data_IF_369613719864
#
_entry.id   IF_369613719864
#
_cell.length_a   1.000
_cell.length_b   1.000
_cell.length_c   1.000
_cell.angle_alpha   90.00
_cell.angle_beta   90.00
_cell.angle_gamma   90.00
#
_symmetry.space_group_name_H-M   'P 1'
#
loop_
_entity.id
_entity.type
_entity.pdbx_description
1 polymer ?
#
# COMPACT_ATOMS: atom_id res chain seq x y z
N UNK A 1 -22.49 34.72 21.11
CA UNK A 1 -21.38 33.77 20.05
C UNK A 1 -21.90 32.40 21.00
N UNK A 2 -22.60 31.46 20.85
CA UNK A 2 -22.25 30.02 21.59
C UNK A 2 -22.17 29.39 20.05
N UNK A 3 -23.51 29.97 18.97
CA UNK A 3 -23.91 29.09 17.71
C UNK A 3 -22.41 29.24 16.99
N UNK A 4 -21.12 29.98 17.14
CA UNK A 4 -20.08 29.85 16.28
C UNK A 4 -19.16 28.83 16.47
N UNK A 5 -19.18 28.75 17.74
CA UNK A 5 -18.29 27.55 18.83
C UNK A 5 -18.78 25.64 18.20
N UNK A 6 -19.89 26.23 18.09
CA UNK A 6 -20.12 25.12 17.73
C UNK A 6 -20.54 24.71 16.24
N UNK A 7 -20.07 25.97 15.39
CA UNK A 7 -19.76 25.63 14.19
C UNK A 7 -18.42 25.74 14.03
N UNK A 8 -17.21 26.12 15.05
CA UNK A 8 -15.89 25.80 14.46
C UNK A 8 -15.72 23.86 14.89
N UNK A 9 -16.63 23.37 15.91
CA UNK A 9 -16.13 22.24 16.52
C UNK A 9 -16.24 21.54 14.83
N UNK A 10 -17.64 21.78 15.06
CA UNK A 10 -18.04 20.98 13.91
C UNK A 10 -17.22 20.88 12.57
N UNK A 11 -16.29 22.13 12.05
CA UNK A 11 -15.45 22.33 11.13
C UNK A 11 -14.14 21.50 11.35
N UNK A 12 -13.98 21.51 12.95
CA UNK A 12 -12.53 20.75 13.23
C UNK A 12 -12.84 19.06 13.02
N UNK A 13 -14.16 18.17 13.37
CA UNK A 13 -14.44 17.30 13.03
C UNK A 13 -14.76 16.59 11.42
N UNK A 14 -14.95 17.76 10.66
CA UNK A 14 -14.95 17.88 9.35
C UNK A 14 -13.69 17.82 9.08
N UNK A 15 -12.72 18.24 9.12
CA UNK A 15 -11.19 18.63 8.87
C UNK A 15 -10.31 17.27 9.43
N UNK A 16 -10.98 16.54 10.22
CA UNK A 16 -10.17 15.43 10.70
C UNK A 16 -10.83 14.14 10.32
N UNK A 17 -11.71 14.32 9.32
CA UNK A 17 -12.36 13.17 9.09
C UNK A 17 -11.97 13.04 7.11
N UNK A 18 -11.54 14.48 6.63
CA UNK A 18 -11.17 14.28 5.55
C UNK A 18 -9.56 14.25 5.15
N UNK A 19 -8.77 13.65 6.60
CA UNK A 19 -7.37 13.24 6.00
C UNK A 19 -7.56 11.69 6.21
N UNK A 20 -9.04 11.09 5.91
CA UNK A 20 -8.92 9.73 5.23
C UNK A 20 -9.15 9.22 4.18
N UNK A 21 -9.13 10.02 3.19
CA UNK A 21 -9.57 10.46 1.53
C UNK A 21 -8.75 10.62 1.21
N UNK A 22 -7.68 10.53 1.12
CA UNK A 22 -6.08 10.88 0.41
C UNK A 22 -5.40 9.46 -0.02
N UNK A 23 -5.59 8.32 0.98
CA UNK A 23 -5.42 6.85 -0.32
C UNK A 23 -6.37 6.77 -1.02
N UNK A 24 -5.08 6.47 -1.93
CA UNK A 24 -5.49 5.79 -3.45
C UNK A 24 -4.67 4.45 -3.49
N UNK A 25 -5.61 3.36 -4.48
CA UNK A 25 -5.54 2.19 -4.62
C UNK A 25 -4.22 2.33 -5.84
N UNK A 26 -3.19 1.48 -5.53
CA UNK A 26 -1.91 1.04 -6.51
C UNK A 26 -2.59 -0.09 -7.09
N UNK A 27 -2.41 0.55 -8.64
CA UNK A 27 -3.17 -1.27 -9.31
C UNK A 27 -1.51 -1.93 -9.58
N UNK A 28 -2.24 -2.89 -9.00
CA UNK A 28 -1.15 -4.49 -9.11
C UNK A 28 -0.90 -5.15 -10.25
N UNK A 29 -0.08 -5.50 -11.02
CA UNK A 29 -0.04 -6.69 -11.91
C UNK A 29 0.91 -7.26 -11.57
N UNK A 30 0.46 -8.59 -11.78
CA UNK A 30 1.12 -9.60 -11.12
C UNK A 30 1.98 -10.66 -12.45
N UNK A 31 2.89 -10.92 -12.06
CA UNK A 31 3.85 -11.96 -13.21
C UNK A 31 3.88 -13.03 -12.14
N UNK A 32 3.99 -14.54 -13.13
CA UNK A 32 3.91 -15.65 -12.50
C UNK A 32 2.70 -16.17 -12.42
N UNK A 33 2.58 -17.93 -11.36
CA UNK A 33 1.65 -18.28 -11.32
C UNK A 33 1.09 -17.78 -9.84
N UNK A 34 0.63 -16.76 -9.26
CA UNK A 34 -0.35 -16.69 -8.18
C UNK A 34 -1.27 -17.42 -7.76
N UNK A 35 -1.77 -18.37 -8.61
CA UNK A 35 -2.94 -19.06 -9.08
C UNK A 35 -2.41 -20.61 -8.13
N UNK A 36 -2.75 -20.82 -6.75
CA UNK A 36 -2.84 -22.38 -6.39
C UNK A 36 -4.24 -22.82 -7.37
N UNK A 37 -3.97 -24.19 -7.43
CA UNK A 37 -5.04 -25.08 -8.08
C UNK A 37 -6.51 -25.22 -6.70
N UNK A 38 -7.05 -24.65 -6.54
CA UNK A 38 -8.35 -24.76 -5.81
C UNK A 38 -9.30 -24.31 -6.74
N UNK A 39 -10.78 -24.16 -6.55
CA UNK A 39 -12.14 -23.80 -7.32
C UNK A 39 -12.41 -22.94 -6.42
N UNK A 40 -12.26 -21.82 -6.01
CA UNK A 40 -13.09 -20.51 -5.92
C UNK A 40 -12.29 -19.27 -6.34
N UNK A 41 -12.91 -18.58 -7.40
CA UNK A 41 -12.32 -17.08 -7.74
C UNK A 41 -10.88 -17.07 -7.57
N UNK A 42 -9.90 -17.08 -8.00
CA UNK A 42 -8.46 -17.12 -7.86
C UNK A 42 -8.49 -15.05 -8.57
N UNK A 43 -8.22 -14.36 -7.66
CA UNK A 43 -7.89 -13.24 -7.58
C UNK A 43 -7.00 -13.58 -8.74
N UNK A 44 -6.39 -12.55 -9.56
CA UNK A 44 -4.70 -12.63 -10.24
C UNK A 44 -3.68 -12.27 -9.20
N UNK A 45 -3.83 -10.97 -8.26
CA UNK A 45 -2.86 -11.04 -7.85
C UNK A 45 -3.71 -10.93 -6.40
N UNK A 46 -3.20 -11.60 -5.28
CA UNK A 46 -4.20 -11.70 -4.53
C UNK A 46 -3.31 -10.63 -3.02
N UNK A 47 -3.19 -9.95 -3.04
CA UNK A 47 -1.95 -8.40 -2.83
C UNK A 47 -3.35 -7.19 -3.11
N UNK A 48 -3.33 -5.70 -2.30
CA UNK A 48 -3.79 -5.17 -2.18
C UNK A 48 -2.83 -3.99 -1.42
N UNK A 49 -2.36 -2.66 -2.48
CA UNK A 49 -1.74 -1.91 -2.22
C UNK A 49 -1.91 -0.65 -2.53
N UNK A 50 -2.20 0.59 -1.20
CA UNK A 50 -2.87 1.93 -0.83
C UNK A 50 -1.86 2.45 -0.70
N UNK A 51 -1.77 4.40 -1.33
CA UNK A 51 -0.74 5.04 -0.84
C UNK A 51 -1.74 5.84 -0.62
N UNK A 52 -1.39 6.84 0.89
CA UNK A 52 -1.78 8.29 0.64
C UNK A 52 -0.18 9.20 0.82
N UNK A 53 -0.65 10.10 -0.20
CA UNK A 53 0.60 10.49 -0.86
C UNK A 53 0.85 11.72 -0.10
N UNK A 54 -0.43 12.10 0.75
CA UNK A 54 0.02 13.34 1.80
C UNK A 54 0.68 13.13 3.20
N UNK A 55 0.55 11.88 3.73
CA UNK A 55 1.28 11.45 4.83
C UNK A 55 2.44 10.34 4.44
N UNK A 56 2.42 10.06 3.02
CA UNK A 56 3.75 9.31 2.12
C UNK A 56 3.83 7.92 3.00
N UNK A 57 2.39 7.40 3.63
CA UNK A 57 2.13 6.00 4.01
C UNK A 57 1.69 4.73 2.88
N UNK A 58 2.57 3.64 2.80
CA UNK A 58 1.91 2.99 1.74
C UNK A 58 1.58 1.75 3.01
N UNK A 59 -0.02 1.38 1.94
CA UNK A 59 -0.53 -0.13 2.89
C UNK A 59 -0.56 -0.75 2.11
N UNK A 60 -0.18 -2.27 3.20
CA UNK A 60 0.32 -3.45 2.19
C UNK A 60 -1.43 -4.53 2.65
N UNK A 61 -1.87 -5.22 2.18
CA UNK A 61 -3.00 -6.28 2.43
C UNK A 61 -3.31 -7.30 1.74
N UNK A 62 -2.54 -8.40 2.43
CA UNK A 62 -2.36 -9.84 1.72
C UNK A 62 -3.01 -10.56 1.91
N UNK A 63 -4.02 -10.85 1.26
CA UNK A 63 -5.46 -11.61 0.83
C UNK A 63 -5.52 -12.94 1.27
N UNK A 64 -4.35 -13.66 0.70
CA UNK A 64 -4.16 -15.32 1.26
C UNK A 64 -2.53 -15.19 1.81
N UNK A 65 -2.34 -16.24 2.45
CA UNK A 65 -0.67 -16.84 2.46
C UNK A 65 -0.05 -16.89 1.46
N UNK A 66 1.26 -16.44 1.01
CA UNK A 66 1.82 -15.99 0.01
C UNK A 66 3.58 -16.87 0.49
N UNK A 67 3.52 -16.89 1.93
CA UNK A 67 5.10 -17.52 2.14
C UNK A 67 5.39 -16.00 2.65
N UNK A 68 6.75 -16.26 2.90
CA UNK A 68 8.20 -15.28 2.82
C UNK A 68 8.13 -14.44 1.66
N UNK A 69 7.79 -12.84 1.73
CA UNK A 69 7.53 -12.56 0.06
C UNK A 69 8.68 -10.58 0.56
N UNK A 70 9.41 -10.91 -0.37
CA UNK A 70 10.25 -9.45 -0.40
C UNK A 70 9.30 -8.65 -0.90
N UNK A 71 9.68 -7.58 -0.02
CA UNK A 71 8.88 -6.44 -0.49
C UNK A 71 10.09 -5.40 -0.73
N UNK A 72 9.93 -4.46 -1.89
CA UNK A 72 10.79 -3.04 -2.04
C UNK A 72 10.19 -2.55 -2.58
N UNK A 73 10.86 -0.47 -2.45
CA UNK A 73 9.93 0.27 -3.00
C UNK A 73 11.67 1.16 -3.67
N UNK A 74 11.55 1.59 -4.99
CA UNK A 74 12.34 1.65 -5.23
C UNK A 74 11.90 3.40 -6.08
N UNK A 75 12.79 4.37 -6.11
CA UNK A 75 13.31 5.51 -6.54
C UNK A 75 12.98 5.27 -8.61
N UNK A 76 12.79 6.57 -9.33
CA UNK A 76 13.04 6.47 -10.48
C UNK A 76 14.02 6.70 -11.12
N UNK A 77 15.49 6.48 -9.93
CA UNK A 77 16.68 6.01 -10.85
C UNK A 77 16.86 4.76 -10.61
N UNK A 78 15.55 3.80 -10.34
CA UNK A 78 16.32 2.35 -9.88
C UNK A 78 17.07 1.89 -8.14
N UNK A 79 16.89 3.23 -7.41
CA UNK A 79 17.60 2.66 -6.36
C UNK A 79 16.62 2.46 -5.59
N UNK A 80 16.49 1.39 -4.61
CA UNK A 80 15.76 0.66 -3.35
C UNK A 80 15.55 1.66 -2.44
N UNK A 81 14.56 2.59 -1.94
CA UNK A 81 14.47 3.37 -0.83
C UNK A 81 13.72 2.25 0.43
N UNK A 82 13.37 1.73 0.38
CA UNK A 82 12.66 0.72 1.16
C UNK A 82 12.93 -0.95 0.52
N UNK A 83 12.88 -1.81 1.50
CA UNK A 83 13.19 -3.77 1.35
C UNK A 83 13.25 -4.04 2.82
N UNK A 84 12.24 -4.80 3.07
CA UNK A 84 11.35 -5.80 3.74
C UNK A 84 11.32 -7.04 3.31
N UNK A 85 11.87 -8.42 4.27
CA UNK A 85 10.85 -9.37 4.07
C UNK A 85 9.81 -9.89 5.23
N UNK A 86 8.64 -10.02 4.69
CA UNK A 86 7.63 -10.46 5.15
C UNK A 86 7.18 -11.60 5.57
N UNK A 87 7.16 -12.36 6.49
CA UNK A 87 6.49 -13.72 6.60
C UNK A 87 5.03 -13.80 6.01
N UNK A 88 4.09 -13.67 5.72
CA UNK A 88 2.55 -13.56 5.20
C UNK A 88 1.68 -14.72 6.17
N UNK A 89 2.41 -15.78 6.91
CA UNK A 89 1.67 -16.30 7.63
C UNK A 89 1.35 -15.49 8.70
N UNK A 90 1.88 -14.86 9.83
CA UNK A 90 1.17 -14.08 10.64
C UNK A 90 0.80 -12.94 10.42
N UNK A 91 1.05 -12.43 9.27
CA UNK A 91 0.43 -10.85 9.22
C UNK A 91 0.06 -10.91 8.00
N UNK A 92 -1.56 -9.95 7.81
CA UNK A 92 -2.27 -10.08 7.26
C UNK A 92 -2.50 -8.84 6.20
N UNK A 93 -1.47 -7.74 6.80
CA UNK A 93 -0.82 -6.14 6.13
C UNK A 93 -0.07 -5.42 7.16
N UNK A 94 0.36 -4.79 6.10
CA UNK A 94 1.65 -4.41 6.40
C UNK A 94 2.37 -2.37 6.19
N UNK A 95 2.53 -1.73 6.96
CA UNK A 95 2.23 -0.24 6.77
C UNK A 95 3.59 0.13 6.73
N UNK A 96 3.98 0.84 5.89
CA UNK A 96 5.39 1.24 5.56
C UNK A 96 5.38 2.61 5.22
N UNK A 97 5.51 3.28 5.96
CA UNK A 97 6.47 4.90 6.32
C UNK A 97 7.43 5.04 5.12
N UNK A 98 7.15 6.06 4.39
CA UNK A 98 8.48 6.82 3.13
C UNK A 98 8.16 8.24 3.41
N UNK A 99 8.05 8.70 4.64
CA UNK A 99 8.47 10.35 5.11
C UNK A 99 9.40 10.70 4.84
N UNK A 100 10.48 10.13 4.38
CA UNK A 100 11.95 10.36 3.90
C UNK A 100 12.12 9.92 2.77
N UNK A 101 11.04 10.19 1.58
CA UNK A 101 11.02 10.30 0.13
C UNK A 101 11.04 11.42 0.05
N UNK A 102 11.21 11.89 -1.07
CA UNK A 102 10.68 12.99 -2.14
C UNK A 102 9.90 12.44 -2.87
N UNK A 103 8.96 14.00 -3.15
CA UNK A 103 7.64 13.61 -4.18
C UNK A 103 8.60 13.31 -5.17
N UNK A 104 7.99 12.58 -5.89
CA UNK A 104 8.37 11.70 -7.54
C UNK A 104 7.35 10.72 -7.60
N UNK A 105 7.98 10.10 -8.87
CA UNK A 105 7.26 8.83 -8.59
C UNK A 105 8.32 7.26 -8.09
N UNK A 106 7.56 6.54 -7.85
CA UNK A 106 8.26 4.97 -7.14
C UNK A 106 7.75 4.03 -7.52
N UNK A 107 8.48 3.01 -7.99
CA UNK A 107 7.93 1.31 -7.90
C UNK A 107 7.91 0.70 -6.84
N UNK A 108 6.65 -0.07 -6.66
CA UNK A 108 6.40 -1.74 -5.72
C UNK A 108 6.57 -2.65 -6.22
N UNK A 109 7.47 -3.94 -5.78
CA UNK A 109 7.74 -4.72 -6.14
C UNK A 109 7.65 -5.77 -5.36
N UNK A 110 6.72 -6.60 -5.28
CA UNK A 110 6.52 -7.88 -4.26
C UNK A 110 6.77 -9.09 -5.01
N UNK A 111 7.89 -9.70 -4.27
CA UNK A 111 8.12 -10.54 -4.85
C UNK A 111 8.36 -12.35 -3.52
N UNK A 112 7.86 -13.37 -4.22
CA UNK A 112 8.96 -14.77 -3.79
C UNK A 112 9.95 -14.89 -4.18
N UNK A 113 9.87 -16.46 -4.48
CA UNK A 113 11.15 -17.14 -5.43
C UNK A 113 10.74 -17.52 -6.76
N UNK A 114 9.40 -17.25 -6.91
CA UNK A 114 8.91 -17.76 -8.27
C UNK A 114 7.94 -16.32 -8.89
N UNK A 115 7.03 -16.10 -8.29
CA UNK A 115 6.12 -15.07 -8.69
C UNK A 115 6.99 -13.64 -8.35
N UNK A 116 6.43 -12.75 -8.66
CA UNK A 116 6.28 -11.20 -8.74
C UNK A 116 5.36 -10.54 -9.10
N UNK A 117 4.83 -9.21 -8.38
CA UNK A 117 4.20 -8.55 -8.43
C UNK A 117 4.11 -7.41 -8.42
N UNK A 118 4.19 -5.99 -9.55
CA UNK A 118 4.65 -4.56 -9.54
C UNK A 118 3.53 -3.35 -9.42
N UNK A 119 3.72 -2.41 -8.56
CA UNK A 119 2.93 -1.18 -9.36
C UNK A 119 3.58 -0.20 -9.14
N UNK A 120 3.04 0.80 -9.75
CA UNK A 120 3.71 2.05 -9.95
C UNK A 120 2.69 3.63 -9.12
N UNK A 121 3.04 4.26 -7.89
CA UNK A 121 2.81 5.00 -7.64
C UNK A 121 3.63 6.59 -7.28
N UNK A 122 3.15 7.67 -7.12
CA UNK A 122 3.74 8.71 -7.04
C UNK A 122 3.71 9.56 -5.24
N UNK A 123 4.48 10.07 -4.89
CA UNK A 123 4.70 10.86 -3.68
C UNK A 123 4.53 12.01 -4.15
#
# INVERSE_FOLDING_TARGET
MKNLRWLLLALFMISTCTTSLLAHRIYIRGHGGWHKKQRSISLDVPIIADIDETSKVLSLEFLEYLGEVRVSVTDTNGNIVYEEMIDTQNVSSSIISLDECTSGSYGLYISDSENYAEGFFNL
#
